data_IF_902513778090
#
_entry.id   IF_902513778090
#
_cell.length_a   1.000
_cell.length_b   1.000
_cell.length_c   1.000
_cell.angle_alpha   90.00
_cell.angle_beta   90.00
_cell.angle_gamma   90.00
#
_symmetry.space_group_name_H-M   'P 1'
#
loop_
_entity.id
_entity.type
_entity.pdbx_description
1 polymer ?
#
# COMPACT_ATOMS: atom_id res chain seq x y z
N UNK A 1 2.53 10.13 21.93
CA UNK A 1 1.34 9.90 21.73
C UNK A 1 0.71 10.23 20.35
N UNK A 2 1.32 11.87 20.43
CA UNK A 2 0.90 12.39 19.37
C UNK A 2 1.38 11.88 17.87
N UNK A 3 2.09 11.41 17.66
CA UNK A 3 2.66 10.81 16.17
C UNK A 3 1.73 9.48 15.98
N UNK A 4 1.03 8.55 16.74
CA UNK A 4 0.38 7.66 16.78
C UNK A 4 -1.35 8.18 16.31
N UNK A 5 -1.20 9.38 16.75
CA UNK A 5 -3.01 9.86 16.35
C UNK A 5 -2.40 10.90 14.93
N UNK A 6 -1.12 11.00 14.70
CA UNK A 6 -1.00 11.25 13.21
C UNK A 6 -1.36 10.09 12.28
N UNK A 7 -0.74 9.03 12.90
CA UNK A 7 -0.85 7.81 11.66
C UNK A 7 -2.36 7.03 11.77
N UNK A 8 -3.15 7.58 12.01
CA UNK A 8 -4.60 7.65 11.93
C UNK A 8 -5.04 8.20 10.67
N UNK A 9 -4.48 8.99 10.60
CA UNK A 9 -5.32 9.47 8.97
C UNK A 9 -4.34 9.06 7.51
N UNK A 10 -2.76 8.52 7.67
CA UNK A 10 -2.95 7.61 7.14
C UNK A 10 -2.72 6.24 6.85
N UNK A 11 -3.49 5.97 8.10
CA UNK A 11 -4.49 4.42 8.34
C UNK A 11 -5.95 4.50 7.84
N UNK A 12 -6.61 5.45 7.87
CA UNK A 12 -7.44 5.95 7.01
C UNK A 12 -7.88 6.30 5.86
N UNK A 13 -6.83 7.07 5.22
CA UNK A 13 -6.54 7.88 4.32
C UNK A 13 -6.04 6.63 3.26
N UNK A 14 -4.90 5.84 3.30
CA UNK A 14 -4.29 4.49 2.34
C UNK A 14 -5.54 3.48 2.33
N UNK A 15 -5.82 3.47 4.15
CA UNK A 15 -6.71 2.06 4.07
C UNK A 15 -8.06 1.88 3.22
N UNK A 16 -8.51 2.90 3.05
CA UNK A 16 -9.86 3.65 2.18
C UNK A 16 -9.57 3.57 0.94
N UNK A 17 -8.59 3.48 0.39
CA UNK A 17 -7.81 3.64 -1.66
C UNK A 17 -9.09 2.69 -2.01
N UNK A 18 -8.40 1.03 -1.90
CA UNK A 18 -8.69 0.11 -2.45
C UNK A 18 -10.38 0.74 -2.51
N UNK A 19 -10.88 0.42 -1.42
CA UNK A 19 -12.25 -0.07 -1.23
C UNK A 19 -12.96 1.86 -1.91
N UNK A 20 -12.40 2.72 -1.53
CA UNK A 20 -13.39 3.96 -2.23
C UNK A 20 -13.46 3.88 -3.90
N UNK A 21 -11.88 3.60 -4.38
CA UNK A 21 -11.90 3.06 -6.00
C UNK A 21 -12.52 2.45 -6.96
N UNK A 22 -12.57 1.20 -5.75
CA UNK A 22 -13.54 -0.29 -5.95
C UNK A 22 -15.14 0.42 -6.43
N UNK A 23 -15.63 1.35 -5.26
CA UNK A 23 -17.10 1.56 -5.25
C UNK A 23 -17.39 2.89 -6.69
N UNK A 24 -16.08 3.47 -6.76
CA UNK A 24 -16.37 4.21 -8.07
C UNK A 24 -16.38 3.44 -9.10
N UNK A 25 -15.75 2.32 -9.27
CA UNK A 25 -15.96 1.80 -10.41
C UNK A 25 -14.60 1.69 -11.14
N UNK A 26 -14.76 1.23 -12.73
CA UNK A 26 -14.06 1.40 -13.69
C UNK A 26 -12.71 -0.13 -13.89
N UNK A 27 -11.96 0.39 -14.48
CA UNK A 27 -10.85 -0.77 -14.56
C UNK A 27 -9.96 -0.80 -13.95
N UNK A 28 -8.92 -1.48 -13.66
CA UNK A 28 -7.66 -1.08 -12.77
C UNK A 28 -6.86 -0.22 -13.40
N UNK A 29 -6.79 -0.22 -14.62
CA UNK A 29 -6.07 0.81 -15.28
C UNK A 29 -6.33 2.57 -15.65
N UNK A 30 -8.05 2.40 -15.37
CA UNK A 30 -8.59 3.99 -15.13
C UNK A 30 -8.60 4.26 -13.97
N UNK A 31 -9.16 3.09 -12.75
CA UNK A 31 -8.82 3.14 -11.31
C UNK A 31 -7.31 4.01 -11.32
N UNK A 32 -6.32 3.28 -11.59
CA UNK A 32 -4.82 3.99 -11.49
C UNK A 32 -4.57 5.22 -11.29
N UNK A 33 -4.61 5.59 -13.03
CA UNK A 33 -4.81 6.38 -13.76
C UNK A 33 -5.16 8.21 -13.25
N UNK A 34 -6.56 7.69 -13.29
CA UNK A 34 -7.73 8.64 -12.14
C UNK A 34 -6.50 8.91 -10.99
N UNK A 35 -6.75 7.97 -10.30
CA UNK A 35 -5.84 8.49 -9.18
C UNK A 35 -4.65 9.10 -9.53
N UNK A 36 -3.71 8.85 -9.90
CA UNK A 36 -2.39 9.37 -10.24
C UNK A 36 -2.38 10.71 -10.61
N UNK A 37 -3.67 11.51 -11.40
CA UNK A 37 -4.30 12.94 -11.22
C UNK A 37 -4.40 13.02 -10.51
N UNK A 38 -5.64 12.61 -9.48
CA UNK A 38 -5.56 13.44 -7.97
C UNK A 38 -4.15 13.63 -7.18
N UNK A 39 -3.28 12.44 -7.51
CA UNK A 39 -2.03 12.54 -6.72
C UNK A 39 -1.32 13.98 -7.03
N UNK A 40 -1.02 14.25 -8.41
CA UNK A 40 -0.31 15.44 -9.22
C UNK A 40 -1.22 16.31 -8.77
N UNK A 41 -2.31 16.54 -8.78
CA UNK A 41 -2.99 17.77 -8.58
C UNK A 41 -2.42 18.25 -6.73
N UNK A 42 -2.48 17.00 -5.99
CA UNK A 42 -2.00 17.46 -4.58
C UNK A 42 -0.52 18.11 -4.65
N UNK A 43 0.22 16.83 -5.44
CA UNK A 43 1.59 17.23 -5.24
C UNK A 43 1.96 18.48 -5.93
N UNK A 44 1.22 19.17 -6.53
CA UNK A 44 1.24 20.80 -7.54
C UNK A 44 1.19 21.33 -6.09
N UNK A 45 0.58 21.30 -4.92
CA UNK A 45 -0.23 21.92 -3.74
C UNK A 45 0.87 22.22 -3.09
N UNK A 46 1.49 20.99 -2.55
CA UNK A 46 2.86 20.55 -1.81
C UNK A 46 3.91 21.79 -2.49
N UNK A 47 4.40 21.51 -3.48
CA UNK A 47 5.52 21.88 -4.01
C UNK A 47 5.26 23.05 -4.08
N UNK A 48 4.00 23.90 -4.58
CA UNK A 48 3.87 25.73 -4.52
C UNK A 48 4.04 26.03 -2.70
N UNK A 49 3.38 25.31 -2.01
CA UNK A 49 4.08 25.76 -0.48
C UNK A 49 5.45 25.85 -0.25
N UNK A 50 6.03 24.26 -0.28
CA UNK A 50 7.04 23.49 0.37
C UNK A 50 8.29 24.34 -0.88
N UNK A 51 7.99 24.24 -1.94
CA UNK A 51 9.34 24.83 -2.84
C UNK A 51 10.53 24.54 -2.89
N UNK A 52 10.60 22.87 -2.54
CA UNK A 52 11.83 22.59 -3.00
C UNK A 52 12.67 22.18 -3.31
N UNK A 53 13.63 22.60 -3.76
CA UNK A 53 15.38 22.62 -4.18
C UNK A 53 14.86 20.83 -5.01
N UNK A 54 14.70 21.26 -6.41
CA UNK A 54 14.76 19.79 -7.37
C UNK A 54 16.02 19.46 -8.28
N UNK A 55 17.36 18.93 -8.10
CA UNK A 55 18.30 18.89 -8.71
C UNK A 55 17.86 17.48 -9.34
N UNK A 56 18.54 17.55 -11.17
CA UNK A 56 18.36 15.89 -11.80
C UNK A 56 18.18 14.16 -10.98
N UNK A 57 19.11 14.44 -9.73
CA UNK A 57 19.14 13.06 -9.17
C UNK A 57 17.50 12.69 -8.43
N UNK A 58 17.38 13.87 -7.77
CA UNK A 58 15.99 13.72 -6.93
C UNK A 58 14.96 13.54 -8.41
N UNK A 59 14.97 14.59 -9.43
CA UNK A 59 13.92 14.37 -10.40
C UNK A 59 13.65 12.92 -10.83
N UNK A 60 14.86 12.02 -10.84
CA UNK A 60 15.01 10.89 -11.89
C UNK A 60 14.75 9.89 -10.63
N UNK A 61 14.86 10.00 -9.34
CA UNK A 61 14.56 8.73 -8.21
C UNK A 61 12.95 9.44 -8.21
N UNK A 62 12.35 10.53 -8.18
CA UNK A 62 10.98 10.58 -8.34
C UNK A 62 10.06 9.68 -9.22
N UNK A 63 10.28 10.51 -10.13
CA UNK A 63 10.04 9.42 -11.81
C UNK A 63 10.36 8.60 -11.85
N UNK A 64 11.11 7.81 -11.26
CA UNK A 64 11.56 5.72 -11.15
C UNK A 64 10.70 5.41 -10.49
N UNK A 65 10.67 6.09 -8.71
CA UNK A 65 10.02 5.94 -7.70
C UNK A 65 8.32 5.99 -8.06
N UNK A 66 7.70 6.52 -8.78
CA UNK A 66 6.48 7.11 -9.21
C UNK A 66 5.84 5.80 -10.52
N UNK A 67 6.89 5.23 -10.86
CA UNK A 67 6.77 3.86 -11.82
C UNK A 67 6.54 3.25 -10.80
N UNK A 68 7.35 3.04 -10.24
CA UNK A 68 7.18 1.65 -9.44
C UNK A 68 6.20 1.19 -8.54
N UNK A 69 5.93 2.73 -8.20
CA UNK A 69 4.35 2.97 -7.44
C UNK A 69 3.31 2.35 -8.30
N UNK A 70 3.35 2.76 -9.38
CA UNK A 70 2.28 2.56 -10.38
C UNK A 70 2.17 0.97 -10.74
N UNK A 71 3.16 0.57 -10.90
CA UNK A 71 3.03 -1.17 -10.76
C UNK A 71 2.40 -2.03 -9.50
N UNK A 72 2.56 -1.18 -8.22
CA UNK A 72 2.04 -1.37 -7.45
C UNK A 72 0.81 -1.47 -7.38
N UNK A 73 0.18 -0.51 -7.40
CA UNK A 73 -1.10 0.12 -6.98
C UNK A 73 -2.04 -0.78 -8.00
N UNK A 74 -1.68 -0.86 -9.47
CA UNK A 74 -2.26 -1.42 -10.48
C UNK A 74 -2.35 -2.78 -10.30
N UNK A 75 -1.50 -3.39 -9.70
CA UNK A 75 -1.59 -4.71 -9.75
C UNK A 75 -2.58 -5.14 -8.70
N UNK A 76 -2.61 -3.95 -7.53
CA UNK A 76 -3.07 -3.65 -6.30
C UNK A 76 -5.04 -3.65 -6.63
N UNK A 77 -4.91 -2.96 -7.57
CA UNK A 77 -6.49 -3.19 -8.27
C UNK A 77 -7.10 -3.93 -8.71
N UNK A 78 -6.35 -4.52 -9.39
CA UNK A 78 -6.13 -6.08 -10.48
C UNK A 78 -6.09 -6.91 -9.35
N UNK A 79 -6.20 -7.26 -8.41
CA UNK A 79 -6.32 -8.16 -7.40
C UNK A 79 -7.33 -8.08 -6.18
N UNK A 80 -8.02 -6.94 -6.32
CA UNK A 80 -9.33 -6.41 -5.93
C UNK A 80 -10.33 -6.69 -6.53
N UNK A 81 -10.23 -6.80 -7.67
CA UNK A 81 -11.39 -7.33 -8.86
C UNK A 81 -11.16 -8.64 -8.81
N UNK A 82 -10.15 -9.54 -8.62
CA UNK A 82 -10.06 -10.65 -9.07
C UNK A 82 -10.60 -11.51 -7.58
N UNK A 83 -10.41 -10.97 -6.53
CA UNK A 83 -10.50 -11.83 -5.18
C UNK A 83 -11.32 -11.12 -4.00
N UNK A 84 -11.91 -9.39 -4.49
CA UNK A 84 -12.66 -8.88 -3.52
C UNK A 84 -11.85 -8.32 -2.98
N UNK A 85 -11.89 -6.84 -2.52
CA UNK A 85 -11.30 -6.03 -1.46
C UNK A 85 -11.22 -6.67 -0.44
N UNK A 86 -12.22 -7.18 0.10
CA UNK A 86 -11.99 -7.62 1.92
C UNK A 86 -10.48 -8.95 1.77
N UNK A 87 -10.37 -9.21 0.80
CA UNK A 87 -9.05 -10.66 0.49
C UNK A 87 -8.18 -9.72 0.11
N UNK A 88 -8.36 -8.85 -1.20
CA UNK A 88 -7.02 -8.48 -1.80
C UNK A 88 -6.23 -7.59 -0.69
N UNK A 89 -7.12 -6.69 -0.09
CA UNK A 89 -6.08 -6.13 0.84
C UNK A 89 -5.19 -6.25 1.83
N UNK A 90 -5.94 -6.84 3.05
CA UNK A 90 -4.70 -7.71 3.67
C UNK A 90 -3.88 -8.88 3.42
N UNK A 91 -4.24 -9.52 2.46
CA UNK A 91 -3.09 -10.12 1.51
C UNK A 91 -1.80 -9.03 0.70
N UNK A 92 -2.04 -7.80 0.26
CA UNK A 92 -1.12 -7.14 -0.44
C UNK A 92 -0.33 -6.45 0.88
N UNK A 93 -1.12 -5.92 2.10
CA UNK A 93 -0.61 -5.08 3.21
C UNK A 93 0.52 -6.55 4.16
N UNK A 94 0.19 -7.43 3.75
CA UNK A 94 0.89 -8.41 4.86
C UNK A 94 1.71 -8.69 4.00
N UNK A 95 1.88 -9.26 2.79
CA UNK A 95 2.44 -9.44 1.46
C UNK A 95 3.74 -8.23 1.82
N UNK A 96 3.48 -7.05 1.36
CA UNK A 96 4.39 -5.93 1.76
C UNK A 96 5.21 -5.95 3.18
N UNK A 97 4.49 -5.96 4.19
CA UNK A 97 5.23 -6.20 5.74
C UNK A 97 6.51 -7.32 5.44
N UNK A 98 5.87 -8.24 4.88
CA UNK A 98 6.80 -10.01 5.13
C UNK A 98 7.77 -9.17 4.47
N UNK A 99 7.92 -8.95 2.98
CA UNK A 99 8.62 -8.81 2.10
C UNK A 99 9.58 -8.05 2.54
N UNK A 100 9.07 -6.61 2.94
CA UNK A 100 9.63 -5.55 3.15
C UNK A 100 10.60 -5.60 4.36
N UNK A 101 10.38 -6.41 5.42
CA UNK A 101 11.03 -6.77 6.71
C UNK A 101 11.90 -7.57 6.37
N UNK A 102 11.97 -8.51 5.11
CA UNK A 102 13.21 -9.53 5.16
C UNK A 102 14.16 -9.02 3.91
N UNK A 103 13.76 -7.75 3.20
CA UNK A 103 14.89 -6.97 2.98
C UNK A 103 15.44 -6.07 3.43
N UNK A 104 15.08 -5.11 4.76
CA UNK A 104 15.67 -4.71 5.35
C UNK A 104 16.37 -5.31 6.32
N UNK A 105 16.11 -6.45 6.94
CA UNK A 105 16.97 -7.30 7.90
C UNK A 105 18.10 -8.25 6.80
N UNK A 106 18.21 -8.72 5.37
CA UNK A 106 18.74 -9.66 4.88
C UNK A 106 19.70 -8.32 4.23
N UNK A 107 18.88 -7.43 3.42
CA UNK A 107 20.00 -6.73 2.63
C UNK A 107 20.61 -5.02 3.18
N UNK A 108 19.48 -4.69 4.52
CA UNK A 108 20.26 -3.28 5.03
C UNK A 108 20.96 -3.49 6.10
N UNK A 109 21.02 -4.82 7.10
CA UNK A 109 21.23 -5.17 8.18
C UNK A 109 20.48 -4.55 9.42
N UNK A 110 18.97 -4.14 9.29
CA UNK A 110 17.88 -3.78 10.08
C UNK A 110 18.07 -3.98 11.35
N UNK A 111 18.34 -5.62 11.62
CA UNK A 111 17.99 -6.03 13.01
C UNK A 111 19.64 -6.45 13.34
N UNK A 112 19.95 -5.70 14.69
CA UNK A 112 21.54 -5.95 15.13
C UNK A 112 21.06 -6.91 16.38
N UNK A 113 20.18 -6.81 17.11
CA UNK A 113 19.80 -7.27 18.14
C UNK A 113 18.92 -8.69 18.43
N UNK A 114 19.53 -9.75 19.16
CA UNK A 114 19.25 -11.08 19.00
C UNK A 114 17.79 -10.99 19.30
N UNK A 115 16.97 -10.04 20.65
CA UNK A 115 15.25 -9.41 20.27
C UNK A 115 14.63 -9.30 19.40
N UNK A 116 15.60 -8.56 18.29
CA UNK A 116 15.01 -7.80 17.00
C UNK A 116 14.67 -9.09 16.14
N UNK A 117 15.47 -10.08 15.60
CA UNK A 117 15.53 -11.49 15.21
C UNK A 117 14.41 -12.14 15.64
N UNK A 118 14.45 -12.63 16.95
CA UNK A 118 13.18 -12.98 17.78
C UNK A 118 12.00 -12.87 17.79
N UNK A 119 11.67 -11.25 17.98
CA UNK A 119 10.32 -10.95 17.78
C UNK A 119 9.84 -10.20 16.35
N UNK A 120 10.99 -10.12 15.33
CA UNK A 120 10.83 -10.09 14.05
C UNK A 120 10.48 -11.49 12.95
N UNK A 121 10.85 -12.54 13.76
CA UNK A 121 10.61 -14.20 13.19
C UNK A 121 9.21 -14.30 13.52
N UNK A 122 9.27 -13.92 14.80
CA UNK A 122 7.51 -14.46 14.80
C UNK A 122 6.62 -13.25 14.42
N UNK A 123 6.87 -12.01 14.32
CA UNK A 123 5.84 -11.49 13.79
C UNK A 123 5.80 -11.53 12.16
N UNK A 124 6.94 -11.70 11.47
CA UNK A 124 6.66 -13.02 9.88
C UNK A 124 6.07 -13.75 9.79
N UNK A 125 5.79 -14.34 11.04
CA UNK A 125 5.17 -15.96 11.32
C UNK A 125 3.70 -15.56 11.29
N UNK A 126 3.70 -14.60 12.14
CA UNK A 126 2.18 -14.31 12.71
C UNK A 126 1.21 -13.87 11.12
N UNK A 127 1.78 -12.83 10.62
CA UNK A 127 1.43 -12.17 9.21
C UNK A 127 1.46 -13.62 8.42
N UNK A 128 2.20 -14.32 8.04
CA UNK A 128 1.91 -15.30 6.96
C UNK A 128 0.59 -16.04 7.27
N UNK A 129 0.44 -16.74 8.85
CA UNK A 129 -0.92 -17.16 9.30
C UNK A 129 -1.92 -16.57 8.93
N UNK A 130 -1.80 -15.16 9.41
CA UNK A 130 -2.82 -13.90 8.77
C UNK A 130 -3.31 -14.30 7.75
N UNK A 131 -2.27 -14.21 6.94
CA UNK A 131 -2.24 -14.71 5.32
C UNK A 131 -3.36 -15.32 4.84
N UNK A 132 -3.07 -16.48 5.18
CA UNK A 132 -3.62 -17.65 5.32
C UNK A 132 -4.82 -17.81 5.61
N UNK A 133 -5.11 -17.28 6.58
CA UNK A 133 -6.44 -17.28 6.78
C UNK A 133 -7.43 -15.99 6.05
N UNK A 134 -6.57 -14.93 6.07
CA UNK A 134 -7.73 -13.81 5.18
C UNK A 134 -7.64 -14.26 3.77
N UNK A 135 -7.19 -15.60 3.15
CA UNK A 135 -7.43 -15.74 2.05
C UNK A 135 -8.44 -17.17 1.76
N UNK A 136 -8.09 -17.61 2.75
CA UNK A 136 -9.11 -18.89 2.81
C UNK A 136 -10.82 -18.47 2.60
N UNK A 137 -11.47 -19.57 1.49
CA UNK A 137 -12.83 -19.77 1.41
C UNK A 137 -13.38 -20.57 2.21
N UNK A 138 -14.99 -20.99 2.23
CA UNK A 138 -15.74 -21.77 2.35
C UNK A 138 -15.54 -22.82 1.58
N UNK A 139 -15.71 -23.93 2.09
CA UNK A 139 -15.32 -25.17 1.02
C UNK A 139 -16.25 -25.80 0.41
N UNK A 140 -17.73 -25.26 1.61
CA UNK A 140 -19.28 -25.52 1.20
C UNK A 140 -20.21 -24.37 0.37
N UNK A 141 -19.40 -23.76 -0.21
CA UNK A 141 -19.83 -22.84 -0.96
C UNK A 141 -19.60 -22.78 -2.89
N UNK A 142 -21.03 -23.21 -3.17
CA UNK A 142 -20.35 -23.50 -4.29
C UNK A 142 -20.27 -22.05 -5.03
N UNK A 143 -19.33 -21.66 -5.84
CA UNK A 143 -18.61 -20.85 -6.31
C UNK A 143 -19.69 -19.44 -6.83
N UNK A 144 -20.30 -18.57 -6.17
CA UNK A 144 -21.13 -17.86 -6.26
C UNK A 144 -20.38 -16.58 -7.64
N UNK A 145 -20.61 -16.65 -8.38
CA UNK A 145 -20.07 -16.02 -9.74
C UNK A 145 -19.99 -14.70 -9.54
N UNK A 146 -18.52 -14.16 -9.57
CA UNK A 146 -17.60 -12.91 -9.39
C UNK A 146 -16.39 -13.30 -8.67
N UNK A 147 -15.84 -14.22 -8.28
CA UNK A 147 -14.89 -14.53 -7.13
C UNK A 147 -13.46 -15.99 -8.11
N UNK A 148 -13.67 -15.51 -9.66
CA UNK A 148 -13.29 -16.81 -10.22
C UNK A 148 -11.47 -17.01 -10.71
N UNK A 149 -10.68 -16.19 -9.83
CA UNK A 149 -9.57 -16.27 -10.10
C UNK A 149 -8.54 -15.89 -9.07
N UNK A 150 -8.37 -16.79 -7.95
CA UNK A 150 -8.05 -16.72 -6.75
C UNK A 150 -6.24 -16.65 -7.41
N UNK A 151 -6.43 -17.36 -8.23
CA UNK A 151 -4.54 -17.92 -8.93
C UNK A 151 -4.02 -16.21 -9.49
N UNK A 152 -4.80 -15.71 -10.23
CA UNK A 152 -4.69 -14.39 -10.50
C UNK A 152 -4.29 -13.31 -9.97
N UNK A 153 -5.42 -13.40 -8.96
CA UNK A 153 -5.28 -12.47 -7.57
C UNK A 153 -4.06 -12.52 -7.02
N UNK A 154 -3.61 -13.92 -6.61
CA UNK A 154 -2.35 -13.97 -5.78
C UNK A 154 -1.12 -13.61 -7.09
N UNK A 155 -1.66 -13.56 -7.98
CA UNK A 155 -0.08 -13.14 -8.75
C UNK A 155 -0.24 -11.58 -9.02
N UNK A 156 -1.01 -10.99 -8.98
CA UNK A 156 -1.34 -10.00 -9.06
C UNK A 156 -1.11 -9.28 -7.77
N UNK A 157 -1.22 -10.00 -6.27
CA UNK A 157 -0.39 -9.52 -5.00
C UNK A 157 0.98 -9.68 -5.04
N UNK A 158 1.64 -10.46 -5.45
CA UNK A 158 2.59 -11.28 -5.85
C UNK A 158 3.82 -9.73 -7.11
N UNK A 159 3.09 -9.22 -8.22
CA UNK A 159 3.67 -7.83 -8.51
C UNK A 159 3.03 -6.69 -8.06
N UNK A 160 1.99 -6.63 -7.17
CA UNK A 160 1.91 -5.37 -6.22
C UNK A 160 2.73 -5.21 -5.22
N UNK A 161 3.29 -6.36 -4.75
CA UNK A 161 4.27 -6.47 -3.67
C UNK A 161 5.73 -6.04 -4.15
N UNK A 162 6.04 -6.22 -5.28
CA UNK A 162 7.42 -6.30 -5.75
C UNK A 162 7.20 -4.45 -6.14
N UNK A 163 6.24 -4.35 -6.55
CA UNK A 163 6.64 -2.40 -7.39
C UNK A 163 6.58 -1.86 -5.28
N UNK A 164 5.56 -2.30 -5.23
CA UNK A 164 5.55 -1.46 -3.74
C UNK A 164 6.64 -1.86 -2.97
N UNK A 165 7.02 -2.57 -3.05
CA UNK A 165 8.58 -2.94 -1.89
C UNK A 165 9.73 -2.16 -2.50
N UNK A 166 9.65 -2.66 -4.19
CA UNK A 166 10.85 -1.52 -4.58
C UNK A 166 10.87 -0.42 -4.59
N UNK A 167 9.53 0.31 -4.42
CA UNK A 167 9.60 1.93 -4.66
C UNK A 167 10.13 2.09 -3.45
N UNK A 168 9.88 1.48 -2.31
CA UNK A 168 9.77 1.59 -0.64
C UNK A 168 11.17 1.90 0.15
N UNK A 169 11.80 0.37 -1.06
CA UNK A 169 13.44 0.41 -0.90
C UNK A 169 14.06 1.05 -1.60
N UNK A 170 13.42 1.51 -3.26
CA UNK A 170 14.24 3.20 -3.43
C UNK A 170 14.75 4.02 -2.72
N UNK A 171 13.54 4.80 -2.13
CA UNK A 171 13.54 5.78 -1.50
C UNK A 171 14.08 5.58 -0.05
N UNK A 172 13.84 4.92 0.72
CA UNK A 172 14.52 4.33 2.28
C UNK A 172 15.58 3.98 2.22
N UNK A 173 16.31 3.42 0.77
CA UNK A 173 17.61 2.93 1.23
C UNK A 173 18.51 3.05 -0.08
N UNK A 174 17.94 2.71 -0.58
CA UNK A 174 18.85 2.31 -2.02
C UNK A 174 19.25 4.00 -2.78
N UNK A 175 18.37 5.67 -2.56
CA UNK A 175 18.34 6.39 -2.88
C UNK A 175 19.95 7.03 -1.62
N UNK A 176 19.79 6.91 -0.59
CA UNK A 176 21.12 6.85 0.57
C UNK A 176 22.80 6.15 -0.12
N UNK A 177 22.35 4.82 -0.53
CA UNK A 177 23.31 4.28 -0.72
C UNK A 177 23.82 4.54 -2.06
N UNK A 178 23.35 4.73 -2.99
CA UNK A 178 23.67 4.89 -4.25
C UNK A 178 24.29 5.99 -4.54
N UNK A 179 22.95 7.35 -4.55
CA UNK A 179 23.35 8.20 -5.23
C UNK A 179 23.80 8.94 -3.62
N UNK A 180 23.63 8.87 -2.29
CA UNK A 180 24.18 9.68 -1.24
C UNK A 180 22.82 11.00 -1.05
N UNK A 181 21.75 10.41 -1.23
CA UNK A 181 21.10 11.58 -0.68
C UNK A 181 19.57 10.82 -0.25
N UNK A 182 19.37 11.79 0.82
CA UNK A 182 18.23 11.27 1.85
C UNK A 182 17.00 11.60 1.17
N UNK A 183 15.93 11.07 0.63
CA UNK A 183 14.88 11.35 0.02
C UNK A 183 13.79 11.70 1.11
N UNK A 184 13.12 12.80 1.57
CA UNK A 184 11.80 12.20 2.30
C UNK A 184 11.07 12.53 1.07
N UNK A 185 9.65 12.44 1.49
CA UNK A 185 8.51 11.62 0.53
C UNK A 185 8.06 12.97 -0.14
N UNK A 186 8.11 13.96 0.20
CA UNK A 186 7.49 15.44 0.00
C UNK A 186 8.19 16.31 -0.46
N UNK A 187 9.73 15.91 -0.89
CA UNK A 187 10.44 16.93 -1.75
C UNK A 187 10.19 16.15 -3.17
N UNK A 188 10.14 15.18 -3.11
CA UNK A 188 9.98 14.34 -3.99
C UNK A 188 8.60 13.80 -4.72
N UNK A 189 7.59 14.28 -4.31
CA UNK A 189 6.16 14.33 -4.63
C UNK A 189 5.96 14.46 -5.83
N UNK A 190 5.90 16.00 -6.11
CA UNK A 190 6.41 16.45 -7.56
C UNK A 190 6.58 15.07 -8.63
N UNK A 191 7.89 15.35 -8.44
CA UNK A 191 8.15 14.23 -9.67
C UNK A 191 8.28 13.01 -9.91
N UNK A 192 7.58 12.38 -8.47
CA UNK A 192 6.98 11.29 -8.04
C UNK A 192 5.44 11.05 -9.17
N UNK A 193 5.03 12.10 -8.57
CA UNK A 193 3.53 12.14 -9.12
C UNK A 193 3.59 11.98 -10.76
N UNK A 194 4.63 12.78 -11.56
CA UNK A 194 4.89 12.56 -12.92
C UNK A 194 5.29 11.12 -13.04
N UNK A 195 6.03 10.43 -12.47
CA UNK A 195 6.21 9.37 -12.76
C UNK A 195 5.13 8.40 -12.76
N UNK A 196 4.46 8.78 -11.94
CA UNK A 196 3.39 7.45 -11.71
C UNK A 196 2.29 7.85 -12.46
N UNK A 197 2.11 8.92 -12.97
CA UNK A 197 0.65 9.64 -14.66
C UNK A 197 1.95 8.36 -15.56
N UNK A 198 3.06 8.78 -15.81
CA UNK A 198 3.91 8.39 -16.89
C UNK A 198 4.00 6.52 -16.57
N UNK A 199 3.96 6.00 -15.89
CA UNK A 199 4.04 4.25 -15.12
C UNK A 199 2.71 4.02 -15.61
N UNK A 200 1.53 4.65 -14.81
CA UNK A 200 0.20 3.73 -15.11
C UNK A 200 -0.19 4.14 -16.34
N UNK A 201 0.23 4.93 -17.03
CA UNK A 201 -0.33 5.25 -18.89
C UNK A 201 0.97 4.20 -19.82
N UNK A 202 1.63 3.85 -19.13
CA UNK A 202 2.62 2.88 -20.01
C UNK A 202 1.75 1.38 -19.71
N UNK A 203 1.23 1.34 -18.22
CA UNK A 203 1.16 -0.47 -17.85
C UNK A 203 -0.57 -0.30 -18.79
N UNK A 204 -1.27 0.39 -18.97
CA UNK A 204 -2.29 0.87 -19.88
C UNK A 204 -2.06 0.08 -21.26
N UNK A 205 -0.61 0.46 -21.88
CA UNK A 205 -0.16 -0.13 -22.92
C UNK A 205 -0.32 1.35 -23.93
N UNK A 206 -0.45 2.65 -23.41
CA UNK A 206 -0.79 3.74 -23.85
C UNK A 206 -1.93 4.35 -24.44
N UNK A 207 -3.07 3.04 -24.07
CA UNK A 207 -4.56 3.44 -24.07
C UNK A 207 -4.98 3.65 -23.14
N UNK A 208 -5.44 4.48 -22.86
CA UNK A 208 -6.48 4.56 -21.26
C UNK A 208 -7.73 5.51 -21.92
N UNK A 209 -9.20 5.20 -21.99
CA UNK A 209 -10.07 5.67 -22.25
C UNK A 209 -10.54 6.73 -21.24
N UNK A 210 -10.19 7.79 -21.18
CA UNK A 210 -11.01 8.73 -20.20
C UNK A 210 -12.53 9.19 -19.98
N UNK A 211 -12.99 7.80 -19.49
CA UNK A 211 -14.53 7.94 -18.94
C UNK A 211 -14.22 8.81 -17.53
N UNK A 212 -15.18 9.27 -17.84
CA UNK A 212 -15.64 9.61 -16.12
C UNK A 212 -15.55 9.22 -15.04
N UNK A 213 -15.44 7.85 -15.25
CA UNK A 213 -14.58 6.83 -14.00
C UNK A 213 -13.26 7.48 -13.20
N UNK A 214 -12.41 7.86 -14.86
CA UNK A 214 -11.38 7.98 -14.50
C UNK A 214 -11.14 9.28 -13.44
N UNK A 215 -11.34 10.43 -13.98
CA UNK A 215 -11.91 11.60 -13.09
C UNK A 215 -12.84 11.42 -11.61
N UNK A 216 -13.54 10.44 -11.50
CA UNK A 216 -14.41 10.25 -9.96
C UNK A 216 -12.91 9.75 -9.07
N UNK A 217 -11.98 9.43 -9.63
CA UNK A 217 -10.83 8.63 -9.06
C UNK A 217 -9.62 9.65 -8.30
N UNK A 218 -9.80 10.86 -8.84
CA UNK A 218 -9.10 11.80 -8.53
C UNK A 218 -9.08 12.25 -6.66
N UNK A 219 -10.19 12.03 -6.33
CA UNK A 219 -10.15 12.38 -4.61
C UNK A 219 -9.40 11.05 -4.19
N UNK A 220 -9.20 10.18 -5.13
CA UNK A 220 -8.22 9.11 -4.33
C UNK A 220 -7.04 9.20 -4.51
N UNK A 221 -6.59 9.67 -5.40
CA UNK A 221 -5.20 10.31 -5.54
C UNK A 221 -5.13 11.57 -4.46
N UNK A 222 -6.01 12.08 -3.70
CA UNK A 222 -5.84 13.62 -2.57
C UNK A 222 -5.69 12.75 -1.36
N UNK A 223 -6.35 10.88 -1.34
CA UNK A 223 -6.26 10.45 -0.39
C UNK A 223 -4.59 9.88 0.10
N UNK A 224 -4.64 9.66 -1.22
CA UNK A 224 -2.90 9.31 -0.99
C UNK A 224 -2.21 10.53 -0.75
N UNK A 225 -2.44 11.42 -1.14
CA UNK A 225 -1.33 12.58 -1.03
C UNK A 225 -1.43 13.12 0.74
N UNK A 226 -2.56 13.10 0.81
CA UNK A 226 -2.76 13.76 2.64
C UNK A 226 -2.51 12.47 3.40
N UNK A 227 -1.92 11.23 2.98
CA UNK A 227 -1.71 10.03 3.77
C UNK A 227 -0.15 10.36 3.93
N UNK A 228 0.14 10.70 2.89
CA UNK A 228 1.85 10.90 2.39
C UNK A 228 2.04 12.52 3.44
N UNK A 229 1.89 12.87 3.95
CA UNK A 229 1.69 14.16 4.66
C UNK A 229 1.80 13.96 6.05
N UNK A 230 0.69 13.41 6.40
CA UNK A 230 0.55 12.60 7.94
C UNK A 230 1.19 11.34 8.19
N UNK A 231 1.75 10.77 7.20
CA UNK A 231 2.88 9.71 7.70
C UNK A 231 3.96 10.60 7.60
N UNK A 232 4.53 11.41 6.97
CA UNK A 232 5.84 11.91 7.37
C UNK A 232 5.74 12.76 8.60
N UNK A 233 4.71 13.27 8.76
CA UNK A 233 4.97 13.77 10.08
C UNK A 233 5.06 13.05 11.38
N UNK A 234 4.09 11.85 11.24
CA UNK A 234 4.13 10.75 12.15
C UNK A 234 5.59 10.07 12.75
N UNK A 235 5.89 9.84 11.35
CA UNK A 235 7.54 9.19 11.24
C UNK A 235 8.13 10.03 11.96
N UNK A 236 8.19 11.62 11.83
CA UNK A 236 9.35 12.55 12.68
C UNK A 236 8.91 12.37 13.67
N UNK A 237 7.87 12.10 14.38
CA UNK A 237 7.15 12.23 15.40
C UNK A 237 7.36 10.74 16.39
N UNK A 238 6.85 9.56 15.85
CA UNK A 238 6.77 8.51 16.91
C UNK A 238 7.79 7.65 15.53
N UNK A 239 8.68 7.70 14.64
CA UNK A 239 9.73 6.90 13.54
C UNK A 239 8.84 6.19 12.84
N UNK A 240 9.37 6.21 11.38
CA UNK A 240 9.14 5.45 10.29
C UNK A 240 8.28 4.26 10.91
N UNK A 241 8.99 3.10 11.42
CA UNK A 241 8.40 1.96 11.76
C UNK A 241 7.03 2.05 11.95
N UNK A 242 6.87 2.79 13.38
CA UNK A 242 5.49 2.36 14.28
C UNK A 242 5.16 3.16 13.47
N UNK A 243 4.83 4.13 12.80
CA UNK A 243 3.76 4.90 12.14
C UNK A 243 3.27 4.40 10.91
N UNK A 244 4.20 3.88 9.91
CA UNK A 244 4.24 2.99 9.11
C UNK A 244 3.33 1.64 9.71
N UNK A 245 3.59 0.87 10.46
CA UNK A 245 3.11 -0.24 10.49
C UNK A 245 1.62 -0.23 11.73
N UNK A 246 1.36 1.57 11.86
CA UNK A 246 -0.12 1.62 12.15
C UNK A 246 -1.22 2.09 11.04
N UNK A 247 -0.09 2.84 10.47
CA UNK A 247 -0.98 3.10 9.12
C UNK A 247 -1.70 1.85 7.89
N UNK A 248 -0.92 0.65 8.60
CA UNK A 248 -1.20 -0.47 7.68
C UNK A 248 -2.39 -1.12 8.56
N UNK A 249 -2.89 -0.78 9.94
CA UNK A 249 -4.05 -0.95 10.31
C UNK A 249 -5.63 -1.01 9.72
N UNK A 250 -5.12 0.34 8.60
CA UNK A 250 -5.96 0.68 7.22
C UNK A 250 -6.87 -0.37 7.09
N UNK A 251 -6.08 -1.62 6.61
CA UNK A 251 -6.83 -2.54 6.19
C UNK A 251 -7.94 -2.93 6.84
N UNK A 252 -8.40 -2.70 8.03
CA UNK A 252 -9.58 -2.83 8.70
C UNK A 252 -10.78 -1.99 7.80
N UNK A 253 -10.13 -1.19 7.52
CA UNK A 253 -11.22 -0.38 7.22
C UNK A 253 -11.69 -0.71 5.76
N UNK A 254 -10.83 -1.31 4.75
CA UNK A 254 -10.81 -2.10 4.00
C UNK A 254 -11.37 -2.68 3.30
N UNK A 255 -11.55 -4.27 4.57
CA UNK A 255 -12.16 -5.07 4.87
C UNK A 255 -13.55 -5.05 5.37
N UNK A 256 -13.78 -3.93 5.72
CA UNK A 256 -14.97 -4.13 6.56
C UNK A 256 -16.15 -2.91 5.29
N UNK A 257 -14.93 -2.37 4.79
CA UNK A 257 -15.63 -1.47 3.32
C UNK A 257 -16.51 -2.30 2.55
N UNK A 258 -15.44 -3.04 2.22
CA UNK A 258 -15.70 -4.40 1.21
C UNK A 258 -16.83 -5.06 0.81
N UNK A 259 -16.92 -5.94 2.17
CA UNK A 259 -18.45 -6.36 3.15
C UNK A 259 -19.45 -5.16 3.12
N UNK A 260 -19.17 -4.93 3.67
CA UNK A 260 -20.63 -3.85 4.04
C UNK A 260 -21.34 -2.87 2.82
N UNK A 261 -20.18 -2.11 1.96
CA UNK A 261 -20.48 -1.12 0.98
C UNK A 261 -20.19 -1.49 -0.12
N UNK A 262 -19.89 -2.51 -0.64
CA UNK A 262 -19.07 -3.24 -2.08
C UNK A 262 -20.29 -4.46 -2.06
N UNK A 263 -21.02 -4.92 -1.11
CA UNK A 263 -22.01 -6.21 -1.08
C UNK A 263 -21.10 -7.53 -1.76
N UNK A 264 -19.68 -7.38 -1.14
CA UNK A 264 -18.79 -8.90 -0.95
C UNK A 264 -20.06 -10.02 0.15
N UNK A 265 -20.63 -10.75 -0.46
CA UNK A 265 -21.47 -11.91 0.39
C UNK A 265 -20.27 -12.88 0.70
N UNK A 266 -20.07 -13.06 2.19
CA UNK A 266 -19.53 -13.85 2.71
C UNK A 266 -20.57 -14.84 3.64
N UNK A 267 -19.98 -15.94 3.76
CA UNK A 267 -19.86 -17.02 4.61
C UNK A 267 -19.82 -16.86 5.84
N UNK A 268 -20.64 -17.16 6.96
CA UNK A 268 -20.61 -17.07 8.00
C UNK A 268 -19.03 -17.40 8.79
N UNK A 269 -18.65 -18.24 8.04
CA UNK A 269 -16.72 -19.54 8.04
C UNK A 269 -16.25 -18.10 7.40
N UNK A 270 -16.04 -17.94 6.09
CA UNK A 270 -15.20 -17.03 5.25
C UNK A 270 -15.06 -15.84 6.31
N UNK A 271 -16.12 -15.29 6.70
CA UNK A 271 -16.25 -13.64 8.05
C UNK A 271 -15.38 -13.87 9.48
N UNK A 272 -15.59 -15.12 9.68
CA UNK A 272 -14.53 -15.58 10.56
C UNK A 272 -12.92 -16.06 10.39
N UNK A 273 -13.11 -16.53 9.31
CA UNK A 273 -11.53 -16.44 8.68
C UNK A 273 -10.49 -14.65 8.68
N UNK A 274 -11.44 -14.37 8.03
CA UNK A 274 -11.34 -12.91 7.50
C UNK A 274 -11.01 -11.82 9.02
N UNK A 275 -11.57 -12.60 10.28
CA UNK A 275 -11.36 -11.56 11.12
C UNK A 275 -10.03 -12.20 11.80
N UNK A 276 -10.11 -13.40 11.39
CA UNK A 276 -8.99 -13.89 12.40
C UNK A 276 -7.40 -13.54 11.47
N UNK A 277 -7.73 -13.71 10.16
CA UNK A 277 -6.51 -12.93 9.28
C UNK A 277 -6.09 -11.68 9.90
N UNK A 278 -7.16 -10.91 10.33
CA UNK A 278 -7.24 -9.29 10.53
C UNK A 278 -6.44 -9.37 11.96
N UNK A 279 -7.05 -9.92 12.70
CA UNK A 279 -6.59 -9.57 13.82
C UNK A 279 -4.90 -10.28 13.96
N UNK A 280 -4.58 -11.61 13.47
CA UNK A 280 -2.98 -11.95 13.44
C UNK A 280 -2.27 -10.62 13.03
N UNK A 281 -3.06 -9.95 11.52
CA UNK A 281 -2.17 -9.02 11.19
C UNK A 281 -1.54 -8.06 11.89
N UNK A 282 -2.79 -7.25 12.59
CA UNK A 282 -2.55 -6.52 13.58
C UNK A 282 -1.90 -7.36 14.75
N UNK A 283 -1.46 -7.86 15.37
CA UNK A 283 -0.53 -8.42 16.41
C UNK A 283 0.89 -8.58 15.23
N UNK A 284 0.97 -9.30 14.17
CA UNK A 284 2.11 -9.46 13.67
C UNK A 284 2.42 -7.76 13.08
N UNK A 285 1.77 -6.57 12.70
CA UNK A 285 2.24 -5.18 12.37
C UNK A 285 3.08 -4.98 13.75
N UNK A 286 2.30 -4.98 14.83
CA UNK A 286 2.44 -4.14 16.18
C UNK A 286 3.94 -4.80 16.33
N UNK A 287 4.40 -6.18 16.14
CA UNK A 287 4.99 -6.80 17.05
C UNK A 287 6.89 -6.51 15.78
N UNK A 288 6.22 -6.49 14.54
CA UNK A 288 6.79 -5.48 13.71
C UNK A 288 7.38 -4.08 13.98
N UNK A 289 6.59 -2.94 14.64
CA UNK A 289 6.67 -1.51 14.97
C UNK A 289 7.29 -1.92 16.52
N UNK A 290 7.76 -3.01 17.29
CA UNK A 290 8.71 -3.05 18.54
C UNK A 290 9.43 -3.78 18.38
N UNK A 291 10.07 -4.43 17.43
CA UNK A 291 11.34 -4.59 16.79
C UNK A 291 11.64 -3.61 16.16
N UNK A 292 12.05 -2.45 15.81
CA UNK A 292 12.21 -1.41 15.96
C UNK A 292 12.40 -0.41 16.57
N UNK A 293 11.78 -0.41 17.71
CA UNK A 293 12.09 0.13 19.01
C UNK A 293 13.31 -0.35 19.79
N UNK A 294 13.02 -1.84 19.90
CA UNK A 294 14.53 -2.63 20.70
C UNK A 294 15.86 -2.20 19.86
#
# INVERSE_FOLDING_TARGET
MEGILLALIPMVSWGSIIFVSSKIGGNANQQTFGMTLGAFVFALVVFAVRQPKLDLTTILIGLVGGGLWSIGQNEQFKAAKFMGVSVAGPLSSGAQLVIGSLIGVLAFGEWSKPVQYLLGSIAIIVLVIGFYFSSRKDPNTESVSGQQHLGKGLRSIAYSTFGYVLYATLFNNLSDLIFHVKIDTLTVILPMSVGMMIGAWIIAGGKIKLEPVVFKNIPVGLMWGLGNVFMLLAAAKAGLAIAFSFSQLGIIISTIGGILFLGEKKTKLELRYVVIGTALFIIGAILLAIVKIQ
#
